data_IF_413277241634
#
_entry.id   IF_413277241634
#
_cell.length_a   1.000
_cell.length_b   1.000
_cell.length_c   1.000
_cell.angle_alpha   90.00
_cell.angle_beta   90.00
_cell.angle_gamma   90.00
#
_symmetry.space_group_name_H-M   'P 1'
#
loop_
_entity.id
_entity.type
_entity.pdbx_description
1 polymer ?
#
# COMPACT_ATOMS: atom_id res chain seq x y z
N UNK A 1 -5.11 -0.85 -34.72
CA UNK A 1 -4.31 -0.40 -33.99
C UNK A 1 -4.58 -0.23 -32.65
N UNK A 2 -3.81 -1.43 -31.45
CA UNK A 2 -3.79 -1.46 -30.25
C UNK A 2 -3.45 -0.80 -29.46
N UNK A 3 -4.37 0.77 -29.41
CA UNK A 3 -4.12 1.89 -28.36
C UNK A 3 -4.11 1.32 -27.00
N UNK A 4 -3.59 0.39 -26.38
CA UNK A 4 -3.33 -0.33 -24.86
C UNK A 4 -3.08 1.01 -24.36
N UNK A 5 -4.19 1.64 -23.12
CA UNK A 5 -4.21 2.55 -22.51
C UNK A 5 -3.40 1.64 -21.37
N UNK A 6 -2.32 1.69 -21.35
CA UNK A 6 -1.19 1.42 -20.10
C UNK A 6 -1.52 1.93 -18.68
N UNK A 7 -2.21 1.48 -17.74
CA UNK A 7 -2.83 1.62 -16.62
C UNK A 7 -1.96 1.17 -15.84
N UNK A 8 -0.87 2.04 -15.26
CA UNK A 8 -0.27 1.81 -14.11
C UNK A 8 -0.58 1.85 -12.93
N UNK A 9 -0.14 0.02 -12.38
CA UNK A 9 -1.01 -0.13 -10.95
C UNK A 9 1.16 -0.02 -9.71
N UNK A 10 0.23 0.50 -9.23
CA UNK A 10 1.35 0.57 -7.83
C UNK A 10 1.21 -0.57 -7.04
N UNK A 11 2.03 -1.03 -6.43
CA UNK A 11 1.83 -2.38 -4.85
C UNK A 11 2.65 -1.55 -3.93
N UNK A 12 2.40 -1.53 -3.06
CA UNK A 12 2.96 -1.07 -1.46
C UNK A 12 2.83 -1.81 -0.45
N UNK A 13 3.82 -1.74 0.49
CA UNK A 13 3.58 -2.82 1.68
C UNK A 13 4.61 -2.17 2.63
N UNK A 14 4.35 -2.98 3.88
CA UNK A 14 5.58 -2.50 5.27
C UNK A 14 6.24 -3.71 5.31
N UNK A 15 7.71 -3.73 5.25
CA UNK A 15 8.11 -5.07 5.33
C UNK A 15 8.55 -4.97 7.78
N UNK A 16 8.49 -6.37 7.94
CA UNK A 16 9.15 -6.06 9.33
C UNK A 16 9.88 -7.40 9.22
N UNK A 17 10.30 -7.60 10.37
CA UNK A 17 11.25 -8.81 10.51
C UNK A 17 10.57 -10.43 10.53
N UNK A 18 9.05 -10.20 10.74
CA UNK A 18 8.25 -11.52 10.59
C UNK A 18 7.58 -11.46 9.39
N UNK A 19 8.18 -10.86 8.50
CA UNK A 19 7.63 -10.90 6.85
C UNK A 19 6.70 -9.20 6.71
N UNK A 20 6.31 -9.60 5.02
CA UNK A 20 5.73 -8.40 4.56
C UNK A 20 4.35 -7.87 5.83
N UNK A 21 3.92 -6.86 5.42
CA UNK A 21 2.37 -6.41 6.23
C UNK A 21 1.59 -5.22 5.58
N UNK A 22 0.43 -4.89 5.70
CA UNK A 22 0.04 -3.59 5.33
C UNK A 22 -0.13 -4.02 3.76
N UNK A 23 -0.19 -4.77 2.98
CA UNK A 23 -0.32 -5.18 1.35
C UNK A 23 -1.52 -3.52 1.08
N UNK A 24 -0.70 -2.80 -0.17
CA UNK A 24 -1.80 -1.87 -0.55
C UNK A 24 -1.32 -1.85 -2.36
N UNK A 25 -2.85 -2.12 -2.76
CA UNK A 25 -2.54 -2.08 -4.39
C UNK A 25 -3.28 -1.19 -4.95
N UNK A 26 -2.79 -0.06 -6.10
CA UNK A 26 -3.53 1.00 -6.65
C UNK A 26 -3.51 1.60 -7.71
N UNK A 27 -4.11 1.28 -8.32
CA UNK A 27 -4.58 1.88 -10.22
C UNK A 27 -4.20 3.23 -10.38
N UNK A 28 -3.05 3.29 -10.51
CA UNK A 28 -2.24 4.71 -10.68
C UNK A 28 -0.82 4.76 -10.30
N UNK A 29 0.00 5.81 -10.49
CA UNK A 29 1.13 6.37 -9.99
C UNK A 29 0.49 6.96 -8.51
N UNK A 30 1.46 6.25 -7.43
CA UNK A 30 1.27 6.83 -6.37
C UNK A 30 1.53 8.28 -6.32
N UNK A 31 0.59 9.18 -5.42
CA UNK A 31 1.35 10.64 -4.83
C UNK A 31 0.70 10.65 -3.71
N UNK A 32 1.08 11.62 -2.78
CA UNK A 32 0.88 12.38 -1.85
C UNK A 32 -0.38 11.80 -1.18
N UNK A 33 -1.54 11.91 -1.70
CA UNK A 33 -2.37 11.93 -1.01
C UNK A 33 -3.12 10.32 -1.13
N UNK A 34 -2.71 9.94 -2.12
CA UNK A 34 -2.84 8.00 -1.72
C UNK A 34 -1.77 7.14 -0.79
N UNK A 35 -0.74 8.27 -0.69
CA UNK A 35 0.41 7.92 0.00
C UNK A 35 -0.22 8.26 1.25
N UNK A 36 -0.87 9.02 1.83
CA UNK A 36 -1.45 9.36 3.06
C UNK A 36 -2.60 8.45 3.47
N UNK A 37 -3.32 8.07 2.43
CA UNK A 37 -4.30 7.33 2.59
C UNK A 37 -4.07 5.95 3.32
N UNK A 38 -2.90 5.60 2.58
CA UNK A 38 -2.08 4.23 3.07
C UNK A 38 -1.81 4.50 4.30
N UNK A 39 -0.81 5.24 4.25
CA UNK A 39 -0.70 5.62 6.13
C UNK A 39 -1.54 5.57 7.03
N UNK A 40 -2.62 6.44 6.91
CA UNK A 40 -3.92 7.17 8.05
C UNK A 40 -4.10 5.48 7.80
N UNK A 41 -4.96 4.47 6.81
CA UNK A 41 -6.05 3.56 6.87
C UNK A 41 -5.38 2.10 6.96
N UNK A 42 -4.13 1.73 6.04
CA UNK A 42 -3.74 0.70 6.05
C UNK A 42 -2.43 0.71 6.89
N UNK A 43 -1.40 1.15 6.87
CA UNK A 43 -0.35 0.91 7.93
C UNK A 43 -0.85 1.30 8.91
N UNK A 44 -1.02 2.58 9.46
CA UNK A 44 -0.87 2.75 11.10
C UNK A 44 -2.12 1.86 12.17
N UNK A 45 -3.14 1.41 11.28
CA UNK A 45 -4.68 0.17 11.97
C UNK A 45 -2.77 -0.81 12.01
N UNK A 46 -2.41 -1.34 11.28
CA UNK A 46 -1.47 -2.42 10.75
C UNK A 46 -0.34 -2.85 11.79
N UNK A 47 -0.16 -1.49 12.35
CA UNK A 47 1.11 -1.09 13.30
C UNK A 47 0.43 -0.88 14.92
N UNK A 48 -0.83 -0.73 14.84
CA UNK A 48 -1.15 -0.93 15.89
C UNK A 48 -1.73 -2.31 16.59
N UNK A 49 -1.11 -3.19 15.88
CA UNK A 49 -1.69 -4.43 16.16
C UNK A 49 -0.34 -5.40 16.61
N UNK A 50 0.36 -4.28 17.53
CA UNK A 50 1.58 -5.21 18.17
C UNK A 50 1.42 -4.79 19.70
N UNK A 51 0.27 -5.78 20.17
CA UNK A 51 0.07 -5.63 21.62
C UNK A 51 -0.52 -6.85 21.69
N UNK A 52 0.30 -8.31 21.70
CA UNK A 52 -0.45 -9.59 22.08
C UNK A 52 0.70 -10.43 21.79
N UNK A 53 1.27 -11.53 22.83
CA UNK A 53 2.41 -12.56 22.21
C UNK A 53 3.22 -12.11 22.17
#
# INVERSE_FOLDING_TARGET
MPHGHWKTTTFTGALRLTGMTAPFVYDGAMNSNVFRAYVEQVLAPTCRRVTSS
#
